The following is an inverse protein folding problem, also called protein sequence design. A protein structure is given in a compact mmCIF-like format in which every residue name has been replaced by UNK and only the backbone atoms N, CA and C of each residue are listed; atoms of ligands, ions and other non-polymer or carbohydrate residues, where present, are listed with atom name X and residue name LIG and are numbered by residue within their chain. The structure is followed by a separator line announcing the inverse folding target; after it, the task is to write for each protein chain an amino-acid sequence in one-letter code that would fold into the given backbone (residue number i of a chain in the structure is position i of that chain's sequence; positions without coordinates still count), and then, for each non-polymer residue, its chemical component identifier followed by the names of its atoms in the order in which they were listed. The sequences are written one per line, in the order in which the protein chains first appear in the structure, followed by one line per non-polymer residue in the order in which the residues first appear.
data_IF_579351267155
#
_entry.id   IF_579351267155
#
_cell.length_a   1.000
_cell.length_b   1.000
_cell.length_c   1.000
_cell.angle_alpha   90.00
_cell.angle_beta   90.00
_cell.angle_gamma   90.00
#
_symmetry.space_group_name_H-M   'P 1'
#
loop_
_entity.id
_entity.type
_entity.pdbx_description
1 polymer ?
#
# COMPACT_ATOMS: atom_id res chain seq x y z
N UNK A 1 -15.49 3.43 7.34
CA UNK A 1 -14.55 2.93 6.77
C UNK A 1 -13.74 3.96 6.27
N UNK A 2 -12.78 4.51 6.26
CA UNK A 2 -11.46 5.48 5.56
C UNK A 2 -10.72 4.19 4.74
N UNK A 3 -11.00 4.71 3.55
CA UNK A 3 -9.58 4.60 2.63
C UNK A 3 -8.67 5.84 2.81
N UNK A 4 -7.21 5.63 2.61
CA UNK A 4 -6.40 5.81 2.64
C UNK A 4 -5.14 6.22 1.70
N UNK A 5 -4.55 7.13 1.18
CA UNK A 5 -3.71 6.91 -0.17
C UNK A 5 -2.68 7.80 0.59
N UNK A 6 -1.26 7.39 0.22
CA UNK A 6 -0.15 8.73 0.40
C UNK A 6 0.29 8.95 -1.02
N UNK A 7 0.34 10.32 -1.64
CA UNK A 7 1.15 10.87 -2.47
C UNK A 7 1.70 12.28 -1.77
N UNK A 8 3.48 11.89 -2.49
CA UNK A 8 4.61 12.73 -2.15
C UNK A 8 5.38 12.59 -3.47
N UNK A 9 5.63 13.98 -3.41
CA UNK A 9 7.30 13.94 -4.85
C UNK A 9 5.99 14.45 -5.80
N UNK A 10 7.09 14.03 -6.95
CA UNK A 10 6.21 13.91 -8.00
C UNK A 10 6.07 12.92 -8.86
N UNK A 11 6.82 11.47 -8.41
CA UNK A 11 6.63 10.31 -9.11
C UNK A 11 5.34 9.82 -9.08
N UNK A 12 4.13 10.17 -8.01
CA UNK A 12 2.41 10.01 -8.33
C UNK A 12 1.92 11.02 -8.47
N UNK A 13 0.95 11.22 -9.79
CA UNK A 13 0.20 12.09 -10.01
C UNK A 13 -1.08 12.17 -9.59
N UNK A 14 -2.34 13.11 -9.72
CA UNK A 14 -3.57 13.02 -9.25
C UNK A 14 -4.13 12.23 -10.06
N UNK A 15 -3.23 11.57 -11.36
CA UNK A 15 -3.66 10.47 -12.38
C UNK A 15 -4.08 8.97 -11.26
N UNK A 16 -3.09 9.25 -10.52
CA UNK A 16 -2.73 7.32 -10.10
C UNK A 16 -4.21 7.79 -8.23
N UNK A 17 -3.70 8.54 -8.38
CA UNK A 17 -4.75 8.63 -6.50
C UNK A 17 -6.59 8.62 -7.89
N UNK A 18 -6.83 9.12 -8.75
CA UNK A 18 -8.03 9.21 -9.72
C UNK A 18 -8.21 7.45 -9.93
N UNK A 19 -7.28 6.85 -10.22
CA UNK A 19 -6.88 5.60 -10.77
C UNK A 19 -7.25 4.33 -9.71
N UNK A 20 -6.72 4.58 -8.61
CA UNK A 20 -7.14 3.98 -7.35
C UNK A 20 -8.15 4.16 -6.68
N UNK A 21 -8.73 5.18 -6.70
CA UNK A 21 -9.98 5.76 -6.21
C UNK A 21 -11.43 4.92 -7.52
N UNK A 22 -11.04 5.16 -8.46
CA UNK A 22 -11.62 4.12 -9.97
C UNK A 22 -11.49 2.90 -9.58
N UNK A 23 -10.52 1.95 -9.50
CA UNK A 23 -10.26 0.90 -9.14
C UNK A 23 -11.38 0.27 -7.64
N UNK A 24 -10.93 0.84 -7.13
CA UNK A 24 -11.53 0.92 -5.48
C UNK A 24 -13.66 0.61 -5.93
N UNK A 25 -13.84 1.65 -6.25
CA UNK A 25 -15.72 2.26 -6.55
C UNK A 25 -15.57 0.88 -7.63
N UNK A 26 -14.96 0.94 -8.65
CA UNK A 26 -15.59 -0.45 -9.25
C UNK A 26 -15.36 -1.77 -9.17
N UNK A 27 -14.33 -2.02 -9.01
CA UNK A 27 -13.91 -3.46 -8.91
C UNK A 27 -13.87 -4.10 -7.23
N UNK A 28 -13.50 -3.28 -6.45
CA UNK A 28 -13.21 -3.96 -5.22
C UNK A 28 -14.27 -4.74 -4.40
N UNK A 29 -15.78 -3.99 -4.70
CA UNK A 29 -16.91 -4.46 -3.64
C UNK A 29 -16.76 -3.95 -2.23
N UNK A 30 -15.63 -3.07 -2.17
CA UNK A 30 -15.41 -2.40 -0.63
C UNK A 30 -16.47 -1.70 -0.86
N UNK A 31 -17.18 -0.76 0.73
CA UNK A 31 -18.09 -0.02 0.73
C UNK A 31 -16.86 1.02 1.97
N UNK A 32 -16.83 2.60 1.55
CA UNK A 32 -16.34 2.99 2.78
C UNK A 32 -17.36 4.53 2.83
N UNK A 33 -16.67 5.31 3.90
CA UNK A 33 -17.47 6.87 4.06
C UNK A 33 -16.75 7.73 3.21
N UNK A 34 -15.30 7.30 3.45
CA UNK A 34 -14.28 8.38 3.38
C UNK A 34 -12.92 7.68 2.37
N UNK A 35 -12.86 8.30 1.48
CA UNK A 35 -11.39 8.37 0.50
C UNK A 35 -10.68 10.06 0.94
N UNK A 36 -9.42 9.31 1.39
CA UNK A 36 -8.20 11.06 1.94
C UNK A 36 -6.90 10.35 1.13
N UNK A 37 -6.40 11.16 0.62
CA UNK A 37 -4.88 11.55 0.40
C UNK A 37 -3.93 11.99 1.23
N UNK A 38 -3.10 11.70 1.89
CA UNK A 38 -2.18 12.26 3.00
C UNK A 38 -1.14 12.65 1.48
N UNK A 39 -1.12 14.18 1.25
CA UNK A 39 -0.11 14.63 0.69
C UNK A 39 1.09 15.39 0.90
N UNK A 40 0.97 15.36 2.58
CA UNK A 40 2.50 16.42 2.98
C UNK A 40 3.90 15.48 2.46
N UNK A 41 4.35 16.05 2.44
CA UNK A 41 5.99 15.73 1.82
C UNK A 41 7.02 16.32 3.27
N UNK A 42 7.27 15.03 4.08
CA UNK A 42 8.07 15.29 5.28
C UNK A 42 9.64 15.06 4.70
N UNK A 43 9.52 13.85 4.30
CA UNK A 43 10.55 13.02 4.24
C UNK A 43 11.23 12.82 2.33
N UNK A 44 10.36 12.97 1.30
CA UNK A 44 10.61 13.30 -0.16
C UNK A 44 10.33 11.51 -0.39
N UNK A 45 9.92 10.74 0.39
CA UNK A 45 10.74 9.23 0.21
C UNK A 45 8.97 8.41 0.73
N UNK A 46 8.87 7.19 0.53
CA UNK A 46 7.65 6.14 1.33
C UNK A 46 7.74 6.24 2.41
N UNK A 47 8.53 7.09 3.23
CA UNK A 47 8.46 7.00 4.85
C UNK A 47 7.40 8.04 5.19
N UNK A 48 6.81 9.04 3.95
CA UNK A 48 5.49 9.68 4.26
C UNK A 48 4.30 8.86 4.60
N UNK A 49 4.36 8.09 4.29
CA UNK A 49 3.14 7.68 4.61
C UNK A 49 2.74 7.07 5.96
N UNK A 50 3.86 7.02 6.83
CA UNK A 50 3.98 6.99 8.30
C UNK A 50 3.29 8.01 8.74
N UNK A 51 2.81 9.05 8.53
CA UNK A 51 1.87 10.49 8.80
C UNK A 51 0.74 10.08 9.28
N UNK A 52 0.03 8.97 8.09
CA UNK A 52 -1.31 8.34 8.76
C UNK A 52 -1.45 7.82 9.81
N UNK A 53 -0.78 7.35 10.51
CA UNK A 53 -1.16 6.62 11.76
C UNK A 53 -1.19 7.78 12.79
N UNK A 54 -0.55 8.80 12.72
CA UNK A 54 -0.79 10.40 13.65
C UNK A 54 -2.34 10.85 12.98
N UNK A 55 -1.86 11.11 11.95
CA UNK A 55 -3.36 11.84 11.41
C UNK A 55 -4.78 11.22 11.87
N UNK A 56 -5.15 9.89 11.72
CA UNK A 56 -6.23 9.03 11.93
C UNK A 56 -6.07 7.91 12.87
N UNK A 57 -6.32 8.37 13.60
CA UNK A 57 -6.44 7.80 14.97
C UNK A 57 -7.73 7.05 15.83
N UNK A 58 -8.93 6.93 14.56
CA UNK A 58 -10.09 6.43 15.41
C UNK A 58 -10.80 5.86 13.66
N UNK A 59 -11.71 5.35 14.04
CA UNK A 59 -12.55 3.97 13.59
C UNK A 59 -11.82 3.21 12.42
N UNK A 60 -12.22 2.65 11.34
CA UNK A 60 -11.56 1.40 10.89
C UNK A 60 -11.07 2.27 9.48
N UNK A 61 -9.59 2.07 9.17
CA UNK A 61 -8.92 2.59 8.44
C UNK A 61 -7.83 1.48 7.70
N UNK A 62 -8.51 1.93 6.11
CA UNK A 62 -7.48 1.14 5.22
C UNK A 62 -7.18 1.49 4.21
N UNK A 63 -5.46 1.22 4.25
CA UNK A 63 -4.59 2.09 3.22
C UNK A 63 -4.52 1.07 2.04
N UNK A 64 -3.66 2.18 0.96
CA UNK A 64 -3.40 1.06 -0.43
C UNK A 64 -2.48 2.06 -0.82
N UNK A 65 -1.11 1.32 -1.34
CA UNK A 65 -0.19 2.34 -2.09
C UNK A 65 -0.88 2.55 -3.22
N UNK A 66 -0.46 3.44 -4.17
CA UNK A 66 -0.89 4.44 -5.50
C UNK A 66 -0.48 3.60 -6.54
N UNK A 67 0.32 2.29 -6.40
CA UNK A 67 0.31 1.35 -7.87
C UNK A 67 0.07 0.02 -7.47
N UNK A 68 -0.98 -0.28 -6.84
CA UNK A 68 -1.69 -1.29 -6.84
C UNK A 68 -2.71 -1.28 -7.70
N UNK A 69 -3.08 -2.77 -8.63
CA UNK A 69 -4.07 -2.88 -9.60
C UNK A 69 -5.33 -3.76 -8.97
N UNK A 70 -6.41 -3.43 -9.06
CA UNK A 70 -7.26 -4.09 -8.18
C UNK A 70 -8.60 -4.38 -9.53
N UNK A 71 -8.59 -5.32 -9.71
CA UNK A 71 -9.61 -5.93 -11.15
C UNK A 71 -10.43 -7.23 -10.29
N UNK A 72 -10.64 -7.18 -9.50
CA UNK A 72 -11.76 -8.14 -8.55
C UNK A 72 -12.32 -7.96 -7.61
N UNK A 73 -13.08 -8.26 -6.71
CA UNK A 73 -13.77 -8.17 -5.73
C UNK A 73 -12.74 -8.46 -4.68
N UNK A 74 -12.35 -8.00 -3.70
CA UNK A 74 -11.66 -8.37 -2.62
C UNK A 74 -12.21 -9.05 -1.38
N UNK A 75 -11.22 -9.46 -0.49
CA UNK A 75 -11.76 -10.09 0.40
C UNK A 75 -11.93 -8.86 1.67
N UNK A 76 -12.90 -9.11 2.82
CA UNK A 76 -13.06 -8.11 3.82
C UNK A 76 -11.22 -7.96 4.38
N UNK A 77 -11.32 -7.12 3.89
CA UNK A 77 -9.93 -6.40 4.61
C UNK A 77 -9.54 -5.70 6.31
N UNK A 78 -11.12 -5.57 6.49
CA UNK A 78 -10.84 -4.81 7.93
C UNK A 78 -10.37 -6.00 8.94
N UNK A 79 -9.39 -4.64 9.92
CA UNK A 79 -9.07 -5.41 10.58
C UNK A 79 -9.51 -4.30 12.13
N UNK A 80 -8.98 -5.07 13.25
CA UNK A 80 -8.91 -4.54 14.74
C UNK A 80 -7.43 -4.30 15.25
N UNK A 81 -6.64 -5.12 14.48
CA UNK A 81 -4.89 -4.65 14.80
C UNK A 81 -4.22 -4.20 13.73
N UNK A 82 -3.17 -3.81 13.90
CA UNK A 82 -1.90 -3.39 12.80
C UNK A 82 -1.75 -4.67 11.88
N UNK A 83 -2.45 -4.36 10.57
CA UNK A 83 -2.28 -5.57 9.60
C UNK A 83 -2.08 -5.17 8.02
N UNK A 84 -0.75 -6.28 7.90
CA UNK A 84 -0.32 -5.85 6.31
C UNK A 84 -0.06 -7.20 5.72
N UNK A 85 0.58 -6.62 4.29
CA UNK A 85 0.55 -7.82 3.19
C UNK A 85 1.97 -8.87 4.05
N UNK A 86 1.50 -9.77 3.98
CA UNK A 86 2.63 -10.90 3.85
C UNK A 86 3.00 -11.78 2.94
N UNK A 87 4.41 -11.44 2.61
CA UNK A 87 4.80 -11.10 0.70
C UNK A 87 5.96 -12.31 1.35
N UNK A 88 6.47 -12.91 2.25
CA UNK A 88 7.21 -13.86 2.10
C UNK A 88 7.30 -15.57 1.09
N UNK A 89 6.00 -15.32 0.31
CA UNK A 89 5.68 -16.39 -0.61
C UNK A 89 6.25 -16.20 -1.90
N UNK A 90 6.39 -14.54 -2.36
CA UNK A 90 6.76 -14.29 -3.78
C UNK A 90 8.23 -13.35 -3.49
N UNK A 91 8.69 -13.00 -2.25
CA UNK A 91 9.85 -11.90 -2.42
C UNK A 91 11.00 -13.00 -1.17
N UNK A 92 11.92 -12.55 -1.85
CA UNK A 92 13.21 -13.06 -1.00
C UNK A 92 13.30 -12.67 0.32
N UNK A 93 13.71 -13.71 1.38
CA UNK A 93 13.40 -13.62 3.08
C UNK A 93 14.22 -12.55 3.46
N UNK A 94 15.41 -11.96 2.79
CA UNK A 94 17.07 -11.54 3.31
C UNK A 94 16.43 -10.10 3.45
N UNK A 95 15.29 -9.43 3.25
CA UNK A 95 14.88 -8.19 3.19
C UNK A 95 14.17 -7.94 4.18
N UNK A 96 12.19 -8.44 3.90
CA UNK A 96 11.45 -8.72 4.75
C UNK A 96 10.60 -9.28 4.12
N UNK A 97 9.66 -9.93 5.47
CA UNK A 97 8.67 -10.74 4.90
C UNK A 97 7.25 -9.80 4.67
N UNK A 98 7.48 -8.97 4.47
CA UNK A 98 6.31 -7.98 5.06
C UNK A 98 6.20 -6.56 3.66
N UNK A 99 4.93 -6.51 3.18
CA UNK A 99 4.75 -5.45 2.35
C UNK A 99 3.76 -4.10 2.81
N UNK A 100 3.81 -3.27 3.26
CA UNK A 100 3.25 -1.91 3.41
C UNK A 100 2.31 -1.51 2.11
N UNK A 101 1.92 -2.04 1.09
CA UNK A 101 1.08 -1.29 -0.04
C UNK A 101 -0.67 -1.39 0.22
N UNK A 102 -0.46 -2.72 1.46
CA UNK A 102 -2.02 -2.76 1.91
C UNK A 102 -1.84 -2.79 3.22
N UNK A 103 -2.55 -1.67 3.99
CA UNK A 103 -2.50 -1.77 5.38
C UNK A 103 -3.82 -1.91 6.14
N UNK A 104 -4.30 -2.00 7.28
CA UNK A 104 -5.38 -2.23 7.49
C UNK A 104 -5.24 -1.87 9.43
N UNK A 105 -6.07 -1.27 10.15
CA UNK A 105 -6.13 -0.79 11.58
C UNK A 105 -7.30 0.06 11.92
N UNK A 106 -7.63 -0.59 13.60
CA UNK A 106 -9.12 0.06 13.42
C UNK A 106 -8.26 1.10 15.07
N UNK A 107 -9.06 2.37 15.16
CA UNK A 107 -8.39 3.04 16.77
C UNK A 107 -7.07 3.71 16.23
N UNK A 108 -6.57 3.63 17.69
CA UNK A 108 -5.23 4.42 17.56
C UNK A 108 -4.21 4.08 17.41
N UNK A 109 -3.30 3.94 16.33
CA UNK A 109 -2.19 3.20 16.71
C UNK A 109 -1.23 4.37 16.09
N UNK A 110 -1.14 5.38 16.50
CA UNK A 110 -0.26 6.63 16.47
C UNK A 110 0.59 6.52 17.20
N UNK A 111 1.02 5.28 18.18
CA UNK A 111 2.56 4.84 18.73
C UNK A 111 2.95 4.70 17.53
N UNK A 112 3.27 4.24 15.83
CA UNK A 112 4.15 4.32 14.97
C UNK A 112 4.63 5.31 14.58
N UNK A 113 3.88 6.54 14.59
CA UNK A 113 4.24 7.70 14.46
C UNK A 113 5.64 7.89 15.10
N UNK A 114 4.88 8.10 16.60
CA UNK A 114 6.02 8.47 17.36
C UNK A 114 6.81 7.57 17.66
N UNK A 115 6.87 6.15 17.47
CA UNK A 115 8.36 5.40 17.53
C UNK A 115 9.36 5.96 16.51
N UNK A 116 8.60 6.10 15.06
CA UNK A 116 9.49 6.78 14.20
C UNK A 116 9.86 8.14 14.32
N UNK A 117 9.28 9.04 15.09
CA UNK A 117 9.80 10.53 15.75
C UNK A 117 10.58 10.40 16.77
N UNK A 118 10.98 9.29 17.64
CA UNK A 118 11.58 9.25 18.20
C UNK A 118 13.54 9.58 17.96
N UNK A 119 13.66 8.78 16.61
CA UNK A 119 14.86 9.16 15.69
C UNK A 119 15.07 8.71 14.30
N UNK A 120 13.83 9.86 13.86
CA UNK A 120 13.27 10.05 12.25
C UNK A 120 15.00 9.32 11.22
N UNK A 121 15.92 10.03 11.86
CA UNK A 121 17.11 9.88 11.05
C UNK A 121 17.68 8.83 10.87
N UNK A 122 17.58 7.75 11.62
CA UNK A 122 18.42 6.65 12.40
C UNK A 122 17.70 5.53 11.76
N UNK A 123 16.35 5.92 11.80
CA UNK A 123 15.36 4.78 10.93
C UNK A 123 15.39 4.96 9.19
N UNK A 124 15.53 6.12 9.21
CA UNK A 124 16.19 6.29 7.85
C UNK A 124 17.19 5.74 7.20
N UNK A 125 18.15 5.68 7.56
CA UNK A 125 19.71 5.25 7.48
C UNK A 125 19.74 4.04 7.75
N UNK A 126 19.40 3.80 8.67
CA UNK A 126 18.91 2.45 8.84
C UNK A 126 18.22 1.32 8.45
N UNK A 127 17.22 1.44 7.88
CA UNK A 127 16.06 0.94 6.96
C UNK A 127 16.04 1.72 5.24
N UNK A 128 17.08 2.13 4.76
CA UNK A 128 17.00 3.00 4.01
C UNK A 128 16.62 1.88 2.41
N UNK A 129 15.68 0.69 2.72
CA UNK A 129 15.61 -0.03 2.01
C UNK A 129 13.65 0.17 1.52
N UNK A 130 12.93 0.42 2.66
CA UNK A 130 11.67 0.99 2.72
C UNK A 130 11.09 1.11 4.31
N UNK A 131 9.78 1.54 4.01
CA UNK A 131 9.44 1.28 5.72
C UNK A 131 9.16 -0.05 5.53
N UNK A 132 8.82 -1.38 4.84
CA UNK A 132 8.62 -2.18 5.49
C UNK A 132 9.39 -3.07 6.75
N UNK A 133 10.96 -3.07 6.04
CA UNK A 133 11.61 -3.24 7.07
C UNK A 133 11.33 -2.43 8.76
N UNK A 134 11.50 -1.01 8.60
CA UNK A 134 10.73 -0.42 9.87
C UNK A 134 9.57 -1.41 10.27
N UNK A 135 8.45 -1.72 9.47
CA UNK A 135 7.24 -2.39 9.99
C UNK A 135 8.17 -3.58 11.32
N UNK A 136 8.61 -4.45 9.79
CA UNK A 136 8.98 -5.55 10.49
C UNK A 136 9.75 -5.91 11.47
N UNK A 137 10.54 -4.85 12.19
CA UNK A 137 11.99 -5.01 12.47
C UNK A 137 11.41 -4.04 14.70
N UNK A 138 10.63 -3.20 14.09
CA UNK A 138 10.29 -2.27 15.19
C UNK A 138 8.74 -2.25 15.51
N UNK A 139 7.70 -2.70 15.06
CA UNK A 139 6.33 -2.43 15.33
C UNK A 139 5.80 -4.23 15.45
N UNK A 140 4.86 -4.35 16.28
CA UNK A 140 3.97 -5.38 16.36
C UNK A 140 3.02 -5.53 15.25
N UNK A 141 3.00 -6.32 14.74
CA UNK A 141 1.76 -6.58 13.63
C UNK A 141 1.09 -7.82 13.54
N UNK A 142 0.20 -8.04 12.51
CA UNK A 142 -0.54 -9.25 12.20
C UNK A 142 -0.64 -9.08 10.88
N UNK A 143 -0.77 -10.24 9.53
CA UNK A 143 -0.92 -9.98 8.70
C UNK A 143 -1.90 -10.49 7.45
N UNK A 144 -2.07 -10.77 6.67
CA UNK A 144 -3.40 -10.67 5.91
C UNK A 144 -3.33 -12.23 5.16
N UNK A 145 -2.30 -12.19 5.34
CA UNK A 145 -2.30 -14.01 4.80
C UNK A 145 -1.86 -13.36 2.90
N UNK A 146 -2.01 -14.71 2.15
CA UNK A 146 -1.32 -14.65 0.84
C UNK A 146 -2.62 -14.43 -0.15
N UNK A 147 -2.24 -12.89 -0.59
CA UNK A 147 -3.79 -13.05 -1.32
C UNK A 147 -3.30 -11.85 -2.55
N UNK A 148 -2.38 -11.18 -2.32
CA UNK A 148 -1.78 -10.15 -3.39
C UNK A 148 -0.40 -10.52 -4.03
N UNK A 149 -0.64 -11.05 -4.83
CA UNK A 149 0.75 -11.46 -5.68
C UNK A 149 1.56 -10.39 -6.33
N UNK A 150 2.43 -10.21 -6.60
CA UNK A 150 3.83 -9.44 -6.86
C UNK A 150 3.60 -9.11 -8.53
N UNK A 151 3.01 -8.35 -9.39
CA UNK A 151 3.31 -7.99 -10.82
C UNK A 151 4.39 -9.11 -11.58
N UNK A 152 5.61 -8.62 -10.61
CA UNK A 152 6.63 -9.61 -11.59
C UNK A 152 6.61 -11.20 -11.79
N UNK A 153 5.59 -11.69 -10.88
CA UNK A 153 5.34 -13.48 -11.22
C UNK A 153 4.22 -13.28 -12.20
N UNK A 154 3.44 -12.07 -12.23
CA UNK A 154 2.35 -12.19 -13.56
C UNK A 154 2.25 -10.67 -14.62
N UNK A 155 3.14 -10.87 -15.10
CA UNK A 155 3.61 -9.98 -16.56
C UNK A 155 2.93 -10.07 -17.32
N UNK A 156 2.55 -11.05 -18.23
CA UNK A 156 2.06 -11.34 -19.33
C UNK A 156 0.59 -11.76 -19.37
N UNK A 157 0.32 -12.10 -17.67
CA UNK A 157 -1.13 -12.30 -17.33
C UNK A 157 -1.90 -12.12 -16.52
N UNK A 158 -3.48 -12.17 -16.05
CA UNK A 158 -3.78 -11.82 -14.34
C UNK A 158 -3.09 -13.37 -14.38
N UNK A 159 -3.71 -12.96 -12.53
CA UNK A 159 -3.64 -13.97 -12.00
C UNK A 159 -4.76 -14.56 -11.50
N UNK A 160 -4.99 -16.09 -11.40
CA UNK A 160 -6.34 -16.67 -11.62
C UNK A 160 -6.95 -16.60 -10.07
N UNK A 161 -5.97 -16.55 -9.25
CA UNK A 161 -6.31 -16.66 -7.62
C UNK A 161 -6.23 -15.22 -6.63
N UNK A 162 -6.23 -14.34 -7.03
CA UNK A 162 -6.30 -13.31 -6.69
C UNK A 162 -6.41 -12.22 -7.22
N UNK A 163 -7.44 -10.92 -6.70
CA UNK A 163 -8.41 -9.61 -6.83
C UNK A 163 -7.39 -8.61 -7.03
N UNK A 164 -5.96 -8.52 -6.91
CA UNK A 164 -5.70 -7.22 -6.94
C UNK A 164 -3.93 -8.02 -6.84
N UNK A 165 -3.04 -6.85 -7.75
CA UNK A 165 -1.53 -7.36 -7.34
C UNK A 165 -0.85 -6.30 -6.83
N UNK A 166 0.24 -5.97 -6.72
CA UNK A 166 1.15 -4.97 -6.18
C UNK A 166 2.12 -4.72 -7.20
N UNK A 167 2.45 -3.65 -8.02
CA UNK A 167 3.19 -3.46 -9.22
C UNK A 167 4.99 -2.78 -8.79
N UNK A 168 4.92 -2.23 -8.00
CA UNK A 168 6.22 -1.75 -7.38
C UNK A 168 6.77 -0.67 -8.32
N UNK A 169 6.61 0.47 -8.78
CA UNK A 169 7.03 1.17 -9.73
C UNK A 169 6.27 1.15 -11.53
N UNK A 170 4.64 1.27 -10.65
CA UNK A 170 4.19 1.17 -11.99
C UNK A 170 4.42 2.19 -13.34
N UNK A 171 4.78 3.09 -13.34
CA UNK A 171 4.95 3.84 -14.49
C UNK A 171 6.07 3.04 -15.37
N UNK A 172 7.35 2.22 -14.79
CA UNK A 172 8.07 1.93 -15.12
C UNK A 172 7.71 0.79 -16.25
N UNK A 173 6.92 -0.06 -15.32
CA UNK A 173 6.29 -1.18 -15.71
C UNK A 173 5.20 -0.80 -16.95
N UNK A 174 4.36 0.07 -16.77
CA UNK A 174 3.70 0.61 -17.87
C UNK A 174 4.21 0.85 -18.87
N UNK A 175 5.41 1.56 -19.25
CA UNK A 175 6.62 1.87 -20.45
C UNK A 175 7.18 0.73 -21.02
N UNK A 176 7.32 -0.34 -19.93
CA UNK A 176 7.85 -1.81 -20.61
C UNK A 176 6.69 -2.75 -21.14
N UNK A 177 5.51 -2.05 -21.46
CA UNK A 177 4.63 -2.73 -21.42
C UNK A 177 4.27 -4.08 -20.96
N UNK A 178 4.57 -4.19 -19.74
CA UNK A 178 4.43 -5.60 -18.69
C UNK A 178 2.69 -5.39 -18.41
N UNK A 179 2.14 -4.66 -18.59
CA UNK A 179 1.22 -4.16 -17.77
C UNK A 179 -0.07 -4.25 -18.83
N UNK A 180 0.11 -4.57 -19.92
CA UNK A 180 -0.49 -4.66 -20.75
C UNK A 180 -2.51 -5.37 -20.48
N UNK A 181 -1.85 -6.64 -19.40
CA UNK A 181 -3.46 -7.13 -19.41
C UNK A 181 -4.25 -6.22 -18.53
N UNK A 182 -3.11 -5.32 -17.20
CA UNK A 182 -4.38 -4.47 -16.57
C UNK A 182 -4.59 -3.07 -16.79
N UNK A 183 -3.59 -2.97 -18.33
CA UNK A 183 -4.62 -1.52 -18.46
C UNK A 183 -6.06 -1.16 -18.30
N UNK A 184 -6.65 -2.05 -19.15
CA UNK A 184 -8.09 -2.19 -18.88
C UNK A 184 -8.85 -1.65 -17.94
N UNK A 185 -7.90 -1.68 -16.10
CA UNK A 185 -8.97 -1.70 -15.19
C UNK A 185 -8.28 -0.04 -14.96
N UNK A 186 -7.80 0.86 -15.91
CA UNK A 186 -7.41 2.30 -15.58
C UNK A 186 -8.51 2.64 -16.12
N UNK A 187 -8.09 4.78 -15.55
CA UNK A 187 -9.32 5.45 -16.35
C UNK A 187 -7.67 6.02 -17.21
N UNK A 188 -8.77 6.76 -18.18
CA UNK A 188 -7.84 7.35 -19.41
C UNK A 188 -7.18 8.26 -19.11
N UNK A 189 -5.80 8.10 -19.02
CA UNK A 189 -5.11 9.28 -18.66
C UNK A 189 -5.54 10.77 -19.36
#
# INVERSE_FOLDING_TARGET
MRIICCKFGDYYTNWHVKNLKHMIDTYSGIKYDEFVVVSSDLYGNWYNKLQMYDIYRDGQNLYFDLDMVIFDKLPDLRRHHFTLLDDSWWREPAHTPLNSSVVSWTGDVSHIWKKFKENDKFYLEKYNKGSDEFYYREIKYQTFGQFCPSIKNHRHRKPENASMVTLGQMQHLMEKGWTSWCSQYFIEQ
#
